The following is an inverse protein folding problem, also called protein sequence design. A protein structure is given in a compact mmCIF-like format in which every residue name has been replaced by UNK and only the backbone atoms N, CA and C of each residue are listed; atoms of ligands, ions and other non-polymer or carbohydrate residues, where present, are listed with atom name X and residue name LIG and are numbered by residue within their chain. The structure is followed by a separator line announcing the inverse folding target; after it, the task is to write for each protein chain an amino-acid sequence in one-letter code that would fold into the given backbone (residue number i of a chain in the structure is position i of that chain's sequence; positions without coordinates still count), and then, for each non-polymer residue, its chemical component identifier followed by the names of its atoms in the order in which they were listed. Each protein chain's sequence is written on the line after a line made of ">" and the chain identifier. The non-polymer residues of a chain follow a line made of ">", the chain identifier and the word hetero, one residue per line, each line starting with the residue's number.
data_IF_399959349943
#
_entry.id   IF_399959349943
#
_cell.length_a   1.000
_cell.length_b   1.000
_cell.length_c   1.000
_cell.angle_alpha   90.00
_cell.angle_beta   90.00
_cell.angle_gamma   90.00
#
_symmetry.space_group_name_H-M   'P 1'
#
loop_
_entity.id
_entity.type
_entity.pdbx_description
1 polymer ?
#
# COMPACT_ATOMS: atom_id res chain seq x y z
N UNK A 1 21.28 -9.62 27.04
CA UNK A 1 20.52 -10.11 26.00
C UNK A 1 20.42 -9.99 24.46
N UNK A 2 20.93 -10.75 23.43
CA UNK A 2 20.97 -10.76 22.20
C UNK A 2 19.50 -9.93 22.01
N UNK A 3 19.84 -9.05 20.78
CA UNK A 3 18.52 -8.03 20.28
C UNK A 3 17.36 -9.38 19.54
N UNK A 4 16.74 -9.10 19.96
CA UNK A 4 15.32 -9.91 19.14
C UNK A 4 15.62 -9.83 17.54
N UNK A 5 15.53 -10.70 16.69
CA UNK A 5 15.60 -10.29 15.21
C UNK A 5 13.88 -10.44 14.58
N UNK A 6 13.75 -9.67 14.07
CA UNK A 6 12.31 -9.94 13.40
C UNK A 6 12.10 -10.54 12.21
N UNK A 7 13.51 -10.27 11.19
CA UNK A 7 13.56 -10.81 10.16
C UNK A 7 14.48 -11.80 10.01
N UNK A 8 14.58 -13.04 9.31
CA UNK A 8 15.22 -14.01 8.80
C UNK A 8 16.86 -13.70 8.20
N UNK A 9 17.95 -14.16 8.78
CA UNK A 9 18.92 -13.23 7.71
C UNK A 9 19.12 -13.98 6.82
N UNK A 10 19.80 -13.16 5.71
CA UNK A 10 19.75 -13.84 4.30
C UNK A 10 20.71 -14.58 4.08
N UNK A 11 21.21 -15.54 3.59
CA UNK A 11 22.16 -16.39 3.37
C UNK A 11 23.62 -15.51 2.41
N UNK A 12 24.72 -15.85 2.72
CA UNK A 12 25.48 -15.09 2.63
C UNK A 12 25.67 -14.97 0.66
N UNK A 13 25.96 -14.04 -0.21
CA UNK A 13 25.74 -14.05 -1.36
C UNK A 13 27.09 -13.67 -1.71
N UNK A 14 27.94 -13.83 -2.94
CA UNK A 14 28.86 -13.04 -3.34
C UNK A 14 28.58 -11.46 -4.18
N UNK A 15 29.55 -10.95 -4.58
CA UNK A 15 29.29 -9.34 -5.04
C UNK A 15 28.96 -9.98 -6.80
N UNK A 16 30.13 -11.29 -6.83
CA UNK A 16 29.21 -11.71 -7.91
C UNK A 16 27.97 -12.07 -8.34
N UNK A 17 27.41 -12.99 -7.58
CA UNK A 17 26.04 -13.20 -7.43
C UNK A 17 25.14 -12.32 -7.20
N UNK A 18 25.46 -11.43 -6.69
CA UNK A 18 24.95 -9.81 -6.72
C UNK A 18 24.48 -9.17 -7.91
N UNK A 19 25.98 -8.85 -8.50
CA UNK A 19 25.40 -8.51 -9.67
C UNK A 19 25.18 -9.15 -10.65
N UNK A 20 24.88 -10.81 -10.97
CA UNK A 20 23.71 -11.51 -11.54
C UNK A 20 22.81 -11.23 -11.33
N UNK A 21 21.92 -10.81 -9.95
CA UNK A 21 20.77 -10.88 -10.10
C UNK A 21 20.27 -9.59 -10.64
N UNK A 22 20.88 -8.64 -11.05
CA UNK A 22 20.61 -7.62 -11.36
C UNK A 22 21.38 -6.76 -12.89
N UNK A 23 20.71 -6.02 -12.93
CA UNK A 23 22.08 -4.68 -14.34
C UNK A 23 23.16 -3.94 -13.99
N UNK A 24 23.36 -4.05 -12.24
CA UNK A 24 24.84 -3.76 -12.18
C UNK A 24 25.79 -4.56 -12.72
N UNK A 25 27.03 -3.49 -12.22
CA UNK A 25 28.03 -3.81 -12.93
C UNK A 25 29.52 -3.92 -11.71
N UNK A 26 29.79 -5.01 -11.70
CA UNK A 26 31.02 -4.78 -10.45
C UNK A 26 32.25 -4.47 -11.54
N UNK A 27 32.96 -3.06 -10.78
CA UNK A 27 33.77 -2.18 -10.89
C UNK A 27 35.24 -2.98 -11.14
N UNK A 28 35.28 -3.27 -9.79
CA UNK A 28 36.37 -4.22 -9.35
C UNK A 28 36.12 -6.01 -9.34
N UNK A 29 36.25 -6.29 -10.56
CA UNK A 29 36.10 -7.78 -10.90
C UNK A 29 36.70 -8.85 -9.86
N UNK A 30 38.50 -8.04 -9.21
CA UNK A 30 39.02 -8.75 -7.82
C UNK A 30 38.09 -9.12 -7.17
N UNK A 31 37.14 -8.48 -6.85
CA UNK A 31 36.16 -8.22 -5.12
C UNK A 31 34.89 -9.11 -5.59
N UNK A 32 35.01 -10.47 -6.45
CA UNK A 32 33.53 -11.03 -7.11
C UNK A 32 33.65 -12.04 -6.02
N UNK A 33 34.28 -12.18 -5.63
CA UNK A 33 33.86 -13.21 -4.03
C UNK A 33 34.07 -13.06 -3.12
N UNK A 34 33.90 -11.04 -2.61
CA UNK A 34 33.54 -10.55 -1.59
C UNK A 34 31.99 -10.93 -1.10
N UNK A 35 32.06 -11.26 0.24
CA UNK A 35 30.89 -11.91 1.04
C UNK A 35 29.91 -10.26 1.15
N UNK A 36 28.28 -10.72 1.29
CA UNK A 36 27.56 -9.59 1.29
C UNK A 36 27.02 -10.47 2.60
N UNK A 37 26.59 -10.16 3.53
CA UNK A 37 25.29 -11.09 4.27
C UNK A 37 24.15 -9.57 4.90
N UNK A 38 23.76 -8.91 3.85
CA UNK A 38 22.32 -8.05 4.60
C UNK A 38 22.25 -7.09 3.83
N UNK A 39 21.46 -5.99 3.58
CA UNK A 39 21.45 -4.76 2.95
C UNK A 39 21.37 -3.72 4.81
N UNK A 40 21.77 -2.61 4.31
CA UNK A 40 21.96 -1.57 5.19
C UNK A 40 21.54 0.18 4.86
N UNK A 41 21.58 0.91 5.59
CA UNK A 41 21.47 2.11 5.09
C UNK A 41 23.12 2.86 5.23
N UNK A 42 22.92 3.76 4.74
CA UNK A 42 24.77 4.39 4.61
C UNK A 42 25.07 4.21 6.23
N UNK A 43 24.20 4.95 6.62
CA UNK A 43 25.00 5.40 8.18
C UNK A 43 24.99 4.13 8.87
N UNK A 44 24.21 2.59 9.03
CA UNK A 44 24.37 1.50 9.67
C UNK A 44 25.36 0.37 9.18
N UNK A 45 25.37 0.59 7.95
CA UNK A 45 26.23 0.16 7.34
C UNK A 45 27.37 -0.77 7.52
N UNK A 46 28.01 -1.98 7.98
CA UNK A 46 29.11 -2.80 7.87
C UNK A 46 29.65 -2.80 7.13
N UNK A 47 30.72 -3.84 6.93
CA UNK A 47 31.78 -4.54 6.13
C UNK A 47 31.53 -5.79 5.13
N UNK A 48 30.43 -6.32 5.70
CA UNK A 48 29.21 -7.60 4.95
C UNK A 48 27.96 -6.63 4.87
N UNK A 49 28.09 -5.51 4.56
CA UNK A 49 26.52 -5.30 4.28
C UNK A 49 26.58 -4.41 3.07
N UNK A 50 25.48 -4.79 1.92
CA UNK A 50 25.62 -3.72 0.59
C UNK A 50 24.82 -2.75 0.91
N UNK A 51 24.93 -1.27 0.64
CA UNK A 51 24.17 -0.36 0.51
C UNK A 51 24.16 0.09 -0.80
N UNK A 52 23.12 1.42 -1.05
CA UNK A 52 22.87 2.20 -2.03
C UNK A 52 23.37 3.86 -2.03
N UNK A 53 23.36 4.10 -2.99
CA UNK A 53 23.71 6.08 -2.74
C UNK A 53 23.52 6.95 -4.46
N UNK A 54 22.33 7.27 -4.59
CA UNK A 54 21.44 8.04 -5.46
C UNK A 54 21.29 9.63 -5.15
N UNK A 55 21.48 9.79 -4.14
CA UNK A 55 21.27 11.62 -4.13
C UNK A 55 22.17 12.06 -3.15
N UNK A 56 22.31 13.30 -3.25
CA UNK A 56 23.94 14.44 -3.09
C UNK A 56 23.45 14.54 -1.39
N UNK A 57 22.00 14.84 -1.12
CA UNK A 57 21.43 14.91 0.38
C UNK A 57 22.22 13.87 1.24
N UNK A 58 22.82 13.30 1.12
CA UNK A 58 23.75 11.98 1.98
C UNK A 58 24.82 11.75 1.62
N UNK A 59 25.35 12.81 1.07
CA UNK A 59 27.15 12.76 0.45
C UNK A 59 28.24 12.60 1.68
N UNK A 60 27.84 13.27 2.78
CA UNK A 60 28.29 12.60 3.99
C UNK A 60 27.96 11.29 4.81
N UNK A 61 27.23 10.98 4.75
CA UNK A 61 26.90 9.39 5.29
C UNK A 61 27.44 8.82 4.33
N UNK A 62 27.51 8.53 2.72
CA UNK A 62 28.97 8.09 1.76
C UNK A 62 29.94 8.07 2.21
N UNK A 63 30.80 9.43 2.76
CA UNK A 63 31.68 9.52 2.74
C UNK A 63 32.57 9.09 4.25
N UNK A 64 31.38 8.99 5.10
CA UNK A 64 31.92 7.66 6.57
C UNK A 64 31.11 6.61 6.38
N UNK A 65 30.47 5.94 5.25
CA UNK A 65 30.24 4.60 5.38
C UNK A 65 31.16 3.74 5.58
N UNK A 66 31.11 2.33 6.40
CA UNK A 66 31.73 1.32 6.73
C UNK A 66 31.07 -0.10 5.82
N UNK A 67 30.20 0.33 4.51
CA UNK A 67 29.94 -0.67 4.02
C UNK A 67 30.70 -1.23 3.31
N UNK A 68 30.35 -2.69 3.15
CA UNK A 68 31.32 -3.30 2.05
C UNK A 68 31.34 -3.41 0.66
N UNK A 69 29.98 -2.74 0.02
CA UNK A 69 29.56 -2.35 -1.11
C UNK A 69 28.28 -1.87 -1.02
N UNK A 70 28.68 -0.42 -2.61
CA UNK A 70 27.65 0.68 -2.72
C UNK A 70 27.27 -0.08 -4.24
N UNK A 71 25.94 0.14 -4.19
CA UNK A 71 25.23 0.02 -5.69
C UNK A 71 25.01 1.97 -5.82
N UNK A 72 25.56 2.28 -7.14
CA UNK A 72 26.00 3.80 -7.15
C UNK A 72 25.49 4.11 -9.04
N UNK A 73 25.60 5.15 -9.22
CA UNK A 73 25.19 5.44 -10.60
C UNK A 73 26.71 6.17 -11.00
N UNK A 74 27.14 5.95 -12.09
CA UNK A 74 28.28 6.34 -12.70
C UNK A 74 28.73 7.85 -12.39
N UNK A 75 27.68 8.99 -12.66
CA UNK A 75 28.22 10.32 -11.70
C UNK A 75 28.91 10.32 -10.83
N UNK A 76 28.46 9.49 -9.53
CA UNK A 76 28.87 9.04 -7.89
C UNK A 76 29.99 7.86 -7.61
N UNK A 77 30.12 7.33 -8.61
CA UNK A 77 31.54 6.16 -8.55
C UNK A 77 32.56 6.97 -7.72
N UNK A 78 33.17 8.22 -8.53
CA UNK A 78 34.14 8.82 -7.67
C UNK A 78 33.99 8.96 -6.23
N UNK A 79 32.82 9.33 -5.58
CA UNK A 79 32.94 9.76 -4.36
C UNK A 79 32.49 8.60 -3.63
N UNK A 80 32.67 7.35 -3.94
CA UNK A 80 32.56 5.95 -3.17
C UNK A 80 34.28 6.37 -2.42
N UNK A 81 34.35 5.54 -0.75
CA UNK A 81 35.74 5.07 -0.27
C UNK A 81 36.32 4.01 -1.19
N UNK A 82 37.32 4.22 -1.32
CA UNK A 82 38.53 3.10 -1.85
C UNK A 82 38.06 1.83 -1.01
N UNK A 83 37.60 1.68 -0.03
CA UNK A 83 37.26 0.40 0.92
C UNK A 83 36.15 -0.15 0.50
N UNK A 84 35.02 0.72 -0.11
CA UNK A 84 34.17 -0.01 -0.57
C UNK A 84 33.95 -0.40 -1.93
N UNK A 85 33.25 -1.94 -2.04
CA UNK A 85 33.24 -2.35 -3.53
C UNK A 85 32.40 -1.70 -4.28
N UNK A 86 32.43 -1.20 -5.69
CA UNK A 86 31.43 -0.54 -6.39
C UNK A 86 30.65 -1.18 -7.34
N UNK A 87 29.31 -1.55 -6.97
CA UNK A 87 28.41 -1.85 -7.69
C UNK A 87 27.80 -0.96 -8.95
N UNK A 88 28.20 -0.44 -10.42
CA UNK A 88 27.44 0.36 -11.10
C UNK A 88 26.31 0.40 -11.40
N UNK A 89 25.41 1.05 -11.44
CA UNK A 89 24.08 0.63 -11.49
C UNK A 89 23.45 1.97 -12.43
N UNK A 90 22.36 1.91 -13.60
CA UNK A 90 21.49 3.27 -13.74
C UNK A 90 20.69 3.83 -12.83
N UNK A 91 19.84 2.86 -12.17
CA UNK A 91 19.04 2.66 -10.90
C UNK A 91 19.50 2.73 -9.60
N UNK A 92 20.26 3.12 -9.24
CA UNK A 92 20.94 2.09 -7.75
C UNK A 92 19.49 1.27 -6.90
N UNK A 93 19.14 2.67 -6.26
CA UNK A 93 17.85 2.39 -5.47
C UNK A 93 16.87 0.65 -6.73
N UNK A 94 16.61 0.68 -7.13
CA UNK A 94 15.92 0.08 -8.42
C UNK A 94 16.67 -1.55 -7.62
N UNK A 95 17.51 -1.63 -8.21
CA UNK A 95 18.71 -2.56 -8.18
C UNK A 95 18.65 -3.08 -6.71
N UNK A 96 18.82 -2.14 -5.86
CA UNK A 96 18.78 -2.45 -4.25
C UNK A 96 17.67 -3.20 -4.01
N UNK A 97 16.75 -2.28 -4.03
CA UNK A 97 15.31 -3.28 -4.21
C UNK A 97 15.03 -4.65 -4.69
N UNK A 98 15.76 -4.43 -6.07
CA UNK A 98 15.69 -6.28 -6.31
C UNK A 98 16.32 -7.13 -5.66
N UNK A 99 17.91 -6.62 -5.50
CA UNK A 99 18.24 -7.49 -4.53
C UNK A 99 17.23 -7.63 -3.06
N UNK A 100 16.76 -6.90 -2.50
CA UNK A 100 16.37 -7.02 -1.26
C UNK A 100 15.08 -7.84 -1.60
N UNK A 101 14.17 -8.28 -2.73
CA UNK A 101 13.53 -8.96 -2.92
C UNK A 101 13.98 -10.14 -2.74
N UNK A 102 15.06 -10.69 -3.45
CA UNK A 102 15.62 -12.05 -3.63
C UNK A 102 16.18 -12.28 -2.13
N UNK A 103 16.75 -11.25 -1.59
CA UNK A 103 17.34 -11.75 0.14
C UNK A 103 16.49 -11.77 1.04
N UNK A 104 15.65 -11.29 1.25
CA UNK A 104 14.13 -11.40 2.01
C UNK A 104 13.05 -11.67 1.40
N UNK A 105 12.65 -12.57 0.27
CA UNK A 105 11.63 -13.27 -0.23
C UNK A 105 10.73 -13.62 0.74
N UNK A 106 10.81 -13.91 1.98
CA UNK A 106 9.97 -14.48 3.32
C UNK A 106 9.52 -13.12 3.95
N UNK A 107 9.94 -11.67 3.29
CA UNK A 107 9.32 -10.53 4.27
C UNK A 107 8.14 -9.68 2.97
N UNK A 108 8.12 -10.47 1.96
CA UNK A 108 7.86 -9.56 0.85
C UNK A 108 5.64 -10.29 1.36
N UNK A 109 5.72 -11.15 1.41
CA UNK A 109 4.06 -11.99 2.03
C UNK A 109 4.96 -12.71 3.73
N UNK A 110 3.64 -11.79 4.49
CA UNK A 110 3.74 -12.20 5.89
C UNK A 110 3.23 -13.93 5.91
N UNK A 111 3.90 -14.32 6.82
CA UNK A 111 3.69 -16.15 7.05
C UNK A 111 3.13 -15.91 8.51
N UNK A 112 2.38 -17.38 8.87
CA UNK A 112 1.80 -17.74 10.64
C UNK A 112 2.43 -17.19 11.03
N UNK A 113 2.08 -15.90 11.95
CA UNK A 113 2.99 -15.06 13.08
C UNK A 113 3.18 -16.68 14.31
N UNK A 114 2.29 -17.34 14.06
CA UNK A 114 2.83 -18.84 15.45
C UNK A 114 3.60 -19.85 14.57
N UNK A 115 4.01 -19.85 13.16
CA UNK A 115 4.53 -20.57 12.46
C UNK A 115 3.91 -21.81 12.31
N UNK A 116 2.57 -21.75 12.44
CA UNK A 116 1.59 -23.08 11.90
C UNK A 116 2.30 -23.17 10.21
N UNK A 117 1.86 -24.97 10.41
CA UNK A 117 1.91 -25.13 8.32
C UNK A 117 0.59 -26.28 8.09
N UNK A 118 -0.56 -25.55 8.66
CA UNK A 118 -2.10 -25.98 8.35
C UNK A 118 -2.72 -25.39 9.08
N UNK A 119 -4.08 -25.64 9.94
CA UNK A 119 -4.96 -25.76 10.06
C UNK A 119 -4.41 -25.64 11.85
N UNK A 120 -4.69 -24.89 12.36
CA UNK A 120 -4.71 -24.64 14.13
C UNK A 120 -5.62 -25.22 14.66
N UNK A 121 -5.45 -25.97 15.88
CA UNK A 121 -6.30 -26.76 16.40
C UNK A 121 -7.75 -26.16 17.05
N UNK A 122 -7.26 -24.52 17.52
CA UNK A 122 -8.00 -23.49 17.66
C UNK A 122 -9.20 -22.89 16.73
N UNK A 123 -8.90 -23.23 15.15
CA UNK A 123 -9.60 -22.33 14.46
C UNK A 123 -10.93 -23.07 14.49
N UNK A 124 -11.99 -21.99 13.99
CA UNK A 124 -13.07 -22.65 13.87
C UNK A 124 -13.58 -22.87 12.20
N UNK A 125 -14.15 -23.78 11.92
CA UNK A 125 -14.10 -24.04 10.41
C UNK A 125 -15.37 -24.40 10.28
N UNK A 126 -16.46 -23.81 9.46
CA UNK A 126 -17.53 -25.02 9.04
C UNK A 126 -17.16 -25.62 8.08
N UNK A 127 -18.14 -27.14 8.25
CA UNK A 127 -17.55 -28.33 7.86
C UNK A 127 -17.83 -28.04 6.20
N UNK A 128 -18.72 -27.05 5.57
CA UNK A 128 -19.01 -26.40 4.37
C UNK A 128 -18.01 -25.82 3.45
N UNK A 129 -17.19 -25.40 4.31
CA UNK A 129 -16.05 -24.61 3.75
C UNK A 129 -14.72 -25.25 2.93
N UNK A 130 -14.46 -25.09 2.04
CA UNK A 130 -13.60 -25.69 0.72
C UNK A 130 -12.11 -24.55 0.79
N UNK A 131 -11.36 -25.82 1.47
CA UNK A 131 -9.42 -25.65 1.79
C UNK A 131 -8.97 -25.96 0.42
N UNK A 132 -8.24 -25.06 -0.52
CA UNK A 132 -7.38 -25.97 -1.13
C UNK A 132 -5.98 -26.46 -0.24
N UNK A 133 -5.01 -27.01 -0.70
CA UNK A 133 -4.07 -27.66 -0.27
C UNK A 133 -3.55 -26.64 -0.08
N UNK A 134 -2.07 -26.99 0.90
CA UNK A 134 -0.96 -25.93 1.65
C UNK A 134 -2.10 -24.52 1.98
N UNK A 135 -3.10 -24.16 2.55
CA UNK A 135 -3.48 -22.93 3.52
C UNK A 135 -3.32 -23.65 4.85
N UNK A 136 -2.90 -22.20 5.48
CA UNK A 136 -2.59 -22.20 6.96
C UNK A 136 -3.92 -21.34 7.34
N UNK A 137 -3.92 -21.87 8.51
CA UNK A 137 -5.49 -21.34 9.01
C UNK A 137 -4.27 -21.23 11.08
N UNK A 138 -4.41 -19.97 11.01
CA UNK A 138 -4.01 -19.21 12.32
C UNK A 138 -5.28 -19.82 14.05
N UNK A 139 -4.56 -20.13 14.95
CA UNK A 139 -5.19 -19.72 16.01
C UNK A 139 -6.63 -19.03 16.21
N UNK A 140 -7.80 -19.50 16.56
CA UNK A 140 -8.68 -18.27 16.63
C UNK A 140 -9.15 -17.89 15.33
N UNK A 141 -9.34 -18.14 14.13
CA UNK A 141 -9.37 -17.77 13.02
C UNK A 141 -11.06 -18.25 12.99
N UNK A 142 -11.94 -17.43 12.77
CA UNK A 142 -13.45 -18.56 11.94
C UNK A 142 -13.78 -18.30 10.63
N UNK A 143 -13.40 -19.36 10.19
CA UNK A 143 -14.20 -19.17 8.46
C UNK A 143 -16.01 -19.99 8.23
N UNK A 144 -16.60 -19.49 7.42
CA UNK A 144 -17.79 -19.34 7.47
C UNK A 144 -18.59 -20.58 6.67
N UNK A 145 -19.58 -20.92 6.87
CA UNK A 145 -20.40 -21.75 5.81
C UNK A 145 -20.07 -21.42 4.01
N UNK A 146 -19.87 -22.45 3.20
CA UNK A 146 -19.48 -22.25 1.68
C UNK A 146 -18.08 -21.65 1.49
N UNK A 147 -17.46 -21.05 2.45
CA UNK A 147 -16.44 -20.13 2.01
C UNK A 147 -14.96 -21.00 1.07
N UNK A 148 -14.66 -20.49 -0.10
CA UNK A 148 -13.75 -20.81 -0.98
C UNK A 148 -12.10 -20.52 -0.70
N UNK A 149 -10.83 -21.26 -0.27
CA UNK A 149 -9.79 -20.58 -0.19
C UNK A 149 -8.80 -21.35 -0.85
N UNK A 150 -8.20 -21.04 -1.89
CA UNK A 150 -7.07 -21.35 -2.71
C UNK A 150 -5.59 -21.64 -2.06
N UNK A 151 -5.31 -22.99 -2.82
CA UNK A 151 -3.94 -22.87 -1.89
C UNK A 151 -2.61 -22.24 -1.86
N UNK A 152 -1.82 -21.96 -0.61
CA UNK A 152 -1.14 -21.70 -0.26
C UNK A 152 -1.01 -20.04 0.62
N UNK A 153 -2.67 -19.85 0.80
CA UNK A 153 -3.39 -19.11 1.59
C UNK A 153 -3.23 -18.98 2.95
N UNK A 154 -2.81 -17.59 3.49
CA UNK A 154 -2.50 -17.84 4.77
C UNK A 154 -3.31 -17.00 5.38
N UNK A 155 -4.14 -17.41 6.78
CA UNK A 155 -5.68 -16.66 7.31
C UNK A 155 -4.85 -16.32 8.52
N UNK A 156 -5.02 -15.40 9.40
CA UNK A 156 -3.89 -15.01 10.54
C UNK A 156 -4.89 -15.32 11.30
N UNK A 157 -4.54 -15.34 12.61
CA UNK A 157 -5.26 -15.55 13.95
C UNK A 157 -6.45 -14.16 14.11
N UNK A 158 -7.67 -14.64 14.50
CA UNK A 158 -8.67 -13.94 14.84
C UNK A 158 -9.44 -13.40 13.60
N UNK A 159 -8.73 -14.16 12.60
CA UNK A 159 -9.45 -13.06 11.32
C UNK A 159 -10.76 -13.99 11.25
N UNK A 160 -11.76 -13.41 10.49
CA UNK A 160 -13.31 -13.83 10.32
C UNK A 160 -13.65 -13.84 9.01
N UNK A 161 -14.18 -14.84 8.40
CA UNK A 161 -14.64 -14.66 6.86
C UNK A 161 -15.65 -15.34 7.00
N UNK A 162 -16.90 -14.28 6.43
CA UNK A 162 -18.56 -14.92 6.66
C UNK A 162 -18.57 -15.70 5.18
N UNK A 163 -20.15 -15.71 5.45
CA UNK A 163 -20.60 -16.79 4.81
C UNK A 163 -20.05 -16.74 2.84
N UNK A 164 -20.42 -17.67 2.12
CA UNK A 164 -19.74 -17.55 0.77
C UNK A 164 -19.38 -16.26 0.07
N UNK A 165 -17.88 -16.28 1.23
CA UNK A 165 -16.60 -15.72 0.46
C UNK A 165 -15.35 -16.35 -0.19
N UNK A 166 -15.05 -15.82 -1.47
CA UNK A 166 -14.05 -16.28 -1.77
C UNK A 166 -12.81 -15.91 -1.95
N UNK A 167 -11.63 -16.90 -1.68
CA UNK A 167 -10.27 -15.88 -1.70
C UNK A 167 -9.51 -17.03 -2.31
N UNK A 168 -8.83 -16.56 -3.34
CA UNK A 168 -8.00 -16.68 -4.62
C UNK A 168 -6.46 -17.73 -3.80
N UNK A 169 -5.40 -18.06 -4.47
CA UNK A 169 -4.06 -18.73 -4.21
C UNK A 169 -3.54 -17.68 -4.08
N UNK A 170 -2.64 -18.21 -2.88
CA UNK A 170 -1.21 -17.36 -2.43
C UNK A 170 -1.71 -15.96 -1.61
N UNK A 171 -3.01 -15.88 -1.15
CA UNK A 171 -2.96 -14.69 -0.16
C UNK A 171 -2.92 -14.93 1.61
N UNK A 172 -2.55 -13.26 1.60
CA UNK A 172 -2.38 -13.23 3.01
C UNK A 172 -3.80 -12.44 3.75
N UNK A 173 -3.91 -12.98 4.72
CA UNK A 173 -5.05 -12.44 5.50
C UNK A 173 -4.91 -12.08 6.83
N UNK A 174 -4.20 -10.46 7.32
CA UNK A 174 -4.01 -10.47 8.30
C UNK A 174 -4.60 -10.75 9.82
N UNK A 175 -3.94 -10.81 11.12
CA UNK A 175 -5.35 -10.77 12.22
C UNK A 175 -5.97 -9.87 12.20
N UNK A 176 -7.10 -10.57 12.98
CA UNK A 176 -7.92 -9.81 13.25
C UNK A 176 -9.29 -8.74 12.20
N UNK A 177 -9.01 -9.76 10.81
CA UNK A 177 -9.16 -8.60 9.71
C UNK A 177 -10.69 -9.81 9.53
N UNK A 178 -11.67 -9.07 9.09
CA UNK A 178 -13.28 -9.64 8.94
C UNK A 178 -13.52 -9.29 7.54
N UNK A 179 -13.81 -10.06 6.52
CA UNK A 179 -14.35 -10.06 5.60
C UNK A 179 -15.86 -10.97 5.42
N UNK A 180 -16.46 -10.44 4.44
CA UNK A 180 -17.71 -10.58 3.84
C UNK A 180 -18.46 -10.24 2.78
N UNK A 181 -19.68 -10.98 1.88
CA UNK A 181 -20.08 -10.55 1.37
C UNK A 181 -18.61 -10.18 -0.07
N UNK A 182 -17.48 -10.58 -0.30
CA UNK A 182 -16.52 -10.42 -0.98
C UNK A 182 -15.94 -11.54 -2.37
N UNK A 183 -15.24 -11.18 -3.42
CA UNK A 183 -14.60 -11.65 -4.05
C UNK A 183 -12.87 -11.42 -3.80
N UNK A 184 -12.04 -12.16 -3.79
CA UNK A 184 -10.79 -11.69 -3.40
C UNK A 184 -9.86 -12.81 -4.69
N UNK A 185 -9.34 -12.34 -5.18
CA UNK A 185 -8.29 -12.93 -6.40
C UNK A 185 -7.38 -13.47 -5.69
N UNK A 186 -6.05 -13.63 -7.00
CA UNK A 186 -4.98 -14.58 -6.19
C UNK A 186 -3.83 -13.24 -5.95
N UNK A 187 -2.95 -13.79 -5.23
CA UNK A 187 -1.53 -12.60 -4.90
C UNK A 187 -2.29 -11.67 -3.82
N UNK A 188 -3.65 -11.73 -3.30
CA UNK A 188 -3.64 -10.32 -2.65
C UNK A 188 -2.94 -10.82 -1.02
N UNK A 189 -2.74 -9.51 -0.47
CA UNK A 189 -1.87 -8.85 0.78
C UNK A 189 -3.16 -7.94 1.63
N UNK A 190 -4.03 -8.50 2.70
CA UNK A 190 -4.42 -7.94 3.30
C UNK A 190 -3.78 -7.69 4.59
N UNK A 191 -3.44 -6.62 5.30
CA UNK A 191 -2.91 -5.89 6.33
C UNK A 191 -4.05 -5.83 7.38
N UNK A 192 -3.17 -6.50 9.49
CA UNK A 192 -4.67 -6.65 9.94
C UNK A 192 -5.26 -5.77 10.32
N UNK A 193 -6.35 -5.79 11.02
CA UNK A 193 -7.48 -4.97 11.69
C UNK A 193 -8.65 -4.39 10.34
N UNK A 194 -7.78 -4.73 9.03
CA UNK A 194 -9.12 -4.37 8.29
C UNK A 194 -10.35 -4.79 7.69
N UNK A 195 -11.58 -4.31 7.50
CA UNK A 195 -13.05 -4.82 7.13
C UNK A 195 -13.40 -4.56 6.10
N UNK A 196 -13.99 -5.80 5.44
CA UNK A 196 -14.02 -5.78 3.91
C UNK A 196 -15.56 -6.71 3.74
N UNK A 197 -16.00 -5.40 2.62
CA UNK A 197 -17.62 -6.11 2.63
C UNK A 197 -18.81 -5.77 3.78
N UNK A 198 -18.04 -4.77 4.82
CA UNK A 198 -19.42 -4.47 5.33
C UNK A 198 -20.59 -3.16 4.77
N UNK A 199 -22.01 -3.15 5.08
CA UNK A 199 -22.97 -2.01 4.67
C UNK A 199 -21.98 -0.34 4.14
N UNK A 200 -22.35 -0.44 2.90
CA UNK A 200 -22.22 0.85 3.02
C UNK A 200 -23.06 1.51 3.63
N UNK A 201 -22.38 3.31 3.67
CA UNK A 201 -23.47 4.36 3.99
C UNK A 201 -24.55 4.78 3.03
N UNK A 202 -25.87 4.02 3.21
CA UNK A 202 -27.13 4.36 2.67
C UNK A 202 -27.96 4.59 3.17
N UNK A 203 -29.15 5.95 3.13
CA UNK A 203 -29.41 5.82 4.07
C UNK A 203 -30.27 7.10 2.61
N UNK A 204 -31.96 7.31 3.08
CA UNK A 204 -32.89 8.17 2.67
C UNK A 204 -33.17 9.21 3.80
N UNK A 205 -32.98 10.14 3.54
CA UNK A 205 -33.43 11.43 4.41
C UNK A 205 -34.83 11.62 4.79
N UNK A 206 -35.31 11.28 5.81
CA UNK A 206 -36.91 11.01 6.20
C UNK A 206 -37.41 12.16 7.10
N UNK A 207 -36.92 13.71 6.98
CA UNK A 207 -37.39 14.25 7.81
C UNK A 207 -37.20 14.24 9.03
N UNK A 208 -38.87 14.41 9.96
CA UNK A 208 -38.95 14.30 11.08
C UNK A 208 -39.08 12.74 11.94
N UNK A 209 -39.64 11.14 10.30
CA UNK A 209 -39.49 10.53 10.61
C UNK A 209 -38.09 9.48 10.89
N UNK A 210 -36.73 10.41 10.60
CA UNK A 210 -35.52 9.72 10.87
C UNK A 210 -34.96 9.22 9.47
N UNK A 211 -34.45 8.47 9.62
CA UNK A 211 -33.68 7.95 8.33
C UNK A 211 -33.89 6.79 7.78
N UNK A 212 -34.36 6.50 6.63
CA UNK A 212 -34.89 5.05 5.75
C UNK A 212 -33.58 4.07 5.41
N UNK A 213 -32.68 3.14 6.07
CA UNK A 213 -31.93 2.80 5.59
C UNK A 213 -32.42 1.80 4.19
N UNK A 214 -31.05 2.03 3.28
CA UNK A 214 -31.07 1.40 2.06
C UNK A 214 -30.71 0.37 1.95
N UNK A 215 -30.85 -1.07 1.70
CA UNK A 215 -30.35 -2.12 1.73
C UNK A 215 -29.33 -2.53 1.06
N UNK A 216 -28.12 -3.35 1.47
CA UNK A 216 -26.76 -2.65 0.30
C UNK A 216 -26.48 -4.59 0.54
N UNK A 217 -27.13 -4.80 -1.06
CA UNK A 217 -26.96 -5.95 -1.63
C UNK A 217 -26.06 -6.65 -2.89
N UNK A 218 -24.81 -5.29 -3.11
CA UNK A 218 -23.47 -6.02 -4.30
C UNK A 218 -22.76 -6.20 -3.23
N UNK A 219 -21.46 -6.49 -3.40
CA UNK A 219 -20.07 -7.36 -3.13
C UNK A 219 -18.66 -6.62 -3.28
N UNK A 220 -18.35 -7.14 -2.46
CA UNK A 220 -16.19 -6.07 -2.84
C UNK A 220 -16.03 -7.28 -3.64
N UNK A 221 -15.26 -6.66 -4.95
CA UNK A 221 -14.41 -7.48 -6.13
C UNK A 221 -13.12 -6.79 -5.63
N UNK A 222 -12.11 -7.84 -5.17
CA UNK A 222 -10.67 -7.17 -5.04
C UNK A 222 -10.12 -8.22 -6.61
N UNK A 223 -9.19 -8.13 -7.21
CA UNK A 223 -8.30 -8.26 -8.15
C UNK A 223 -6.99 -8.54 -7.81
N UNK A 224 -6.42 -9.54 -8.31
CA UNK A 224 -5.20 -9.99 -7.95
C UNK A 224 -3.90 -8.90 -7.71
N UNK A 225 -2.94 -9.13 -7.17
CA UNK A 225 -1.86 -9.03 -6.58
C UNK A 225 -1.89 -6.96 -5.75
N UNK A 226 -3.54 -7.07 -5.42
CA UNK A 226 -3.26 -5.69 -4.47
C UNK A 226 -3.21 -5.85 -3.30
N UNK A 227 -2.73 -5.03 -2.80
CA UNK A 227 -2.25 -5.05 -1.06
C UNK A 227 -2.89 -3.87 -0.58
N UNK A 228 -3.83 -4.28 0.59
CA UNK A 228 -4.81 -3.60 1.72
C UNK A 228 -4.00 -3.40 2.91
N UNK A 229 -3.76 -1.74 2.77
CA UNK A 229 -3.28 -1.71 4.66
C UNK A 229 -3.76 -1.51 5.82
N UNK A 230 -3.35 -2.07 6.88
CA UNK A 230 -3.77 -2.41 8.06
C UNK A 230 -4.78 -1.25 8.34
N UNK A 231 -5.82 -1.88 8.75
CA UNK A 231 -7.30 -0.64 9.14
C UNK A 231 -7.97 -0.23 8.47
N UNK A 232 -7.73 -0.61 7.25
CA UNK A 232 -8.11 -0.25 6.30
C UNK A 232 -9.93 -0.40 5.68
N UNK A 233 -11.03 0.00 5.42
CA UNK A 233 -12.47 -0.37 5.28
C UNK A 233 -12.66 -0.16 3.89
N UNK A 234 -13.06 -1.25 3.09
CA UNK A 234 -14.20 -1.37 1.95
C UNK A 234 -15.66 -2.04 2.22
N UNK A 235 -16.29 -1.07 1.74
CA UNK A 235 -17.75 -1.03 1.88
C UNK A 235 -18.44 -1.65 0.48
N UNK A 236 -19.16 -2.65 0.61
CA UNK A 236 -20.08 -3.50 -0.27
C UNK A 236 -20.86 -2.39 -1.08
N UNK A 237 -21.01 -2.58 -2.06
CA UNK A 237 -22.02 -1.73 -2.86
C UNK A 237 -23.36 -1.86 -2.61
N UNK A 238 -23.88 -1.32 -3.14
CA UNK A 238 -25.56 -1.23 -2.79
C UNK A 238 -26.43 -1.97 -3.70
N UNK A 239 -26.37 -2.00 -5.01
CA UNK A 239 -26.81 -2.73 -6.12
C UNK A 239 -25.92 -3.15 -6.75
N UNK A 240 -24.77 -2.47 -7.40
CA UNK A 240 -23.60 -2.98 -8.20
C UNK A 240 -22.26 -3.12 -7.04
N UNK A 241 -21.47 -3.91 -7.46
CA UNK A 241 -20.38 -3.99 -6.60
C UNK A 241 -19.36 -3.06 -6.49
N UNK A 242 -18.70 -2.79 -5.36
CA UNK A 242 -17.61 -2.14 -5.28
C UNK A 242 -16.09 -2.99 -5.56
N UNK A 243 -15.09 -1.82 -6.42
CA UNK A 243 -13.83 -3.09 -7.26
C UNK A 243 -13.06 -2.53 -7.25
N UNK A 244 -11.71 -3.26 -6.60
CA UNK A 244 -10.29 -2.63 -6.68
C UNK A 244 -9.55 -3.46 -7.89
N UNK A 245 -8.79 -2.95 -8.68
CA UNK A 245 -8.61 -3.34 -10.48
C UNK A 245 -6.80 -3.51 -9.30
N UNK A 246 -6.68 -4.66 -10.19
CA UNK A 246 -5.58 -5.40 -10.33
C UNK A 246 -4.08 -4.28 -10.14
N UNK A 247 -3.07 -5.22 -9.27
CA UNK A 247 -1.90 -4.43 -8.89
C UNK A 247 -2.06 -3.58 -8.08
N UNK A 248 -3.36 -2.77 -7.46
CA UNK A 248 -3.66 -1.67 -6.84
C UNK A 248 -2.58 -1.82 -5.44
N UNK A 249 -2.50 -0.74 -4.42
CA UNK A 249 -1.62 -0.75 -3.33
C UNK A 249 -2.25 0.18 -2.99
N UNK A 250 -2.65 0.43 -1.49
CA UNK A 250 -3.84 0.84 -0.60
C UNK A 250 -2.66 0.89 0.54
N UNK A 251 -2.37 1.56 1.18
CA UNK A 251 -2.33 2.00 2.16
C UNK A 251 -3.29 1.64 3.37
N UNK A 252 -2.29 2.19 5.05
CA UNK A 252 -3.37 2.08 6.19
C UNK A 252 -4.36 3.34 6.11
N UNK A 253 -5.63 2.68 7.14
CA UNK A 253 -6.58 3.50 7.54
C UNK A 253 -7.38 4.26 6.56
N UNK A 254 -7.82 3.77 4.91
CA UNK A 254 -8.29 4.16 3.99
C UNK A 254 -9.54 4.00 4.00
N UNK A 255 -10.16 4.92 3.92
CA UNK A 255 -12.10 4.43 3.44
C UNK A 255 -12.30 3.93 2.03
N UNK A 256 -13.01 3.38 1.54
CA UNK A 256 -13.39 3.16 0.55
C UNK A 256 -15.07 3.01 0.34
N UNK A 257 -15.86 3.84 -0.07
CA UNK A 257 -17.05 3.79 0.11
C UNK A 257 -17.81 2.72 -0.78
N UNK A 258 -18.97 2.68 -0.60
CA UNK A 258 -20.09 1.98 -1.51
C UNK A 258 -20.05 2.03 -3.01
N UNK A 259 -20.00 1.09 -3.69
CA UNK A 259 -20.25 1.33 -5.43
C UNK A 259 -18.72 2.22 -5.84
N UNK A 260 -17.62 1.99 -5.36
CA UNK A 260 -16.25 2.73 -5.90
C UNK A 260 -15.88 1.74 -6.77
N UNK A 261 -15.33 2.27 -7.82
CA UNK A 261 -14.48 1.29 -8.64
C UNK A 261 -12.83 2.36 -8.70
N UNK A 262 -12.27 1.28 -8.41
CA UNK A 262 -10.21 1.66 -8.63
C UNK A 262 -10.28 0.96 -9.39
N UNK A 263 -9.23 1.46 -10.67
CA UNK A 263 -8.67 1.38 -11.83
C UNK A 263 -7.55 0.22 -11.13
N UNK A 264 -6.37 -0.09 -12.46
CA UNK A 264 -5.18 -0.79 -11.90
C UNK A 264 -4.33 0.05 -11.63
N UNK A 265 -3.30 -0.24 -10.68
CA UNK A 265 -1.81 0.09 -10.29
C UNK A 265 -1.90 1.36 -9.86
N UNK A 266 -3.34 1.52 -9.04
CA UNK A 266 -3.46 2.68 -8.11
C UNK A 266 -2.46 2.86 -6.93
N UNK A 267 -1.98 3.70 -6.56
CA UNK A 267 -1.52 4.48 -5.22
C UNK A 267 -2.07 4.77 -4.44
N UNK A 268 -2.58 4.59 -3.22
CA UNK A 268 -3.03 5.25 -2.39
C UNK A 268 -2.80 5.19 -1.25
N UNK A 269 -2.29 6.45 -0.61
CA UNK A 269 -1.57 6.59 0.37
C UNK A 269 -2.38 6.44 1.48
N UNK A 270 -2.07 6.71 2.58
CA UNK A 270 -2.48 6.30 4.21
C UNK A 270 -3.62 7.66 4.72
N UNK A 271 -4.58 7.53 5.28
CA UNK A 271 -6.20 7.59 5.62
C UNK A 271 -6.62 8.43 4.51
N UNK A 272 -6.72 8.16 3.31
CA UNK A 272 -7.53 8.53 2.05
C UNK A 272 -9.10 8.08 2.23
N UNK A 273 -10.02 8.98 2.25
CA UNK A 273 -11.69 8.94 2.06
C UNK A 273 -12.50 9.12 1.11
N UNK A 274 -12.57 8.06 0.40
CA UNK A 274 -13.32 7.84 -0.82
C UNK A 274 -14.99 7.95 -0.78
N UNK A 275 -15.48 8.84 -1.12
CA UNK A 275 -16.90 8.94 -0.97
C UNK A 275 -17.36 7.75 -1.91
N UNK A 276 -19.20 7.36 -1.69
CA UNK A 276 -19.74 6.61 -2.19
C UNK A 276 -19.48 6.98 -4.17
N UNK A 277 -19.76 6.13 -4.78
CA UNK A 277 -20.21 6.00 -6.30
C UNK A 277 -18.64 6.45 -6.82
N UNK A 278 -17.69 6.74 -7.01
CA UNK A 278 -16.40 7.10 -7.81
C UNK A 278 -16.12 6.31 -8.63
N UNK A 279 -15.22 6.91 -9.90
CA UNK A 279 -14.72 6.12 -10.82
C UNK A 279 -13.49 6.46 -10.67
N UNK A 280 -12.12 5.75 -10.08
CA UNK A 280 -10.84 5.71 -10.65
C UNK A 280 -10.01 5.08 -11.44
N UNK A 281 -9.38 5.79 -12.30
CA UNK A 281 -9.31 5.07 -13.58
C UNK A 281 -7.85 4.50 -13.30
N UNK A 282 -7.09 4.26 -14.36
CA UNK A 282 -5.53 3.17 -14.04
C UNK A 282 -4.54 3.68 -13.48
N UNK A 283 -3.41 3.40 -12.76
CA UNK A 283 -2.17 4.39 -12.64
C UNK A 283 -2.51 5.75 -11.63
N UNK A 284 -3.26 5.59 -11.00
CA UNK A 284 -3.71 6.70 -10.13
C UNK A 284 -3.04 7.24 -9.21
N UNK A 285 -2.61 7.91 -8.95
CA UNK A 285 -1.56 8.03 -7.43
C UNK A 285 -2.65 9.18 -6.49
N UNK A 286 -2.90 8.78 -5.26
CA UNK A 286 -3.61 9.86 -4.28
C UNK A 286 -2.58 10.07 -3.18
N UNK A 287 -2.15 11.00 -2.94
CA UNK A 287 -1.52 11.56 -1.36
C UNK A 287 -2.32 11.29 -0.41
N UNK A 288 -1.29 11.30 1.11
CA UNK A 288 -1.74 10.82 2.00
C UNK A 288 -2.85 11.93 2.71
N UNK A 289 -4.07 11.39 2.92
CA UNK A 289 -5.40 12.13 3.57
C UNK A 289 -6.20 13.11 2.66
N UNK A 290 -5.76 12.57 1.62
CA UNK A 290 -7.00 13.09 0.34
C UNK A 290 -8.52 12.13 0.39
N UNK A 291 -9.16 13.44 0.66
CA UNK A 291 -10.66 13.19 0.37
C UNK A 291 -11.32 13.72 -1.05
N UNK A 292 -12.17 12.38 -1.36
CA UNK A 292 -12.90 12.61 -2.62
C UNK A 292 -14.29 12.74 -2.28
N UNK A 293 -15.04 13.62 -2.79
CA UNK A 293 -16.52 13.90 -3.03
C UNK A 293 -17.18 12.69 -3.69
N UNK A 294 -18.65 12.59 -3.47
CA UNK A 294 -18.98 10.80 -4.39
C UNK A 294 -19.10 11.24 -5.68
N UNK A 295 -19.41 10.57 -6.55
CA UNK A 295 -19.73 10.30 -7.97
C UNK A 295 -19.04 11.19 -9.02
N UNK A 296 -17.69 11.27 -8.21
CA UNK A 296 -16.47 11.77 -9.14
C UNK A 296 -15.83 11.28 -10.35
N UNK A 297 -15.21 11.50 -10.92
CA UNK A 297 -14.39 10.89 -12.03
C UNK A 297 -13.13 11.06 -12.01
N UNK A 298 -11.85 10.74 -11.63
CA UNK A 298 -10.84 10.47 -11.71
C UNK A 298 -10.18 9.97 -12.36
N UNK A 299 -9.61 10.18 -13.83
CA UNK A 299 -9.03 9.95 -14.98
C UNK A 299 -7.37 9.18 -14.66
N UNK A 300 -7.19 8.54 -15.51
CA UNK A 300 -5.84 7.97 -15.61
C UNK A 300 -4.71 8.28 -15.52
N UNK A 301 -3.85 7.95 -14.78
CA UNK A 301 -2.84 8.63 -14.38
C UNK A 301 -2.31 10.31 -13.50
N UNK A 302 -3.67 10.35 -13.19
CA UNK A 302 -4.37 11.58 -12.28
C UNK A 302 -3.24 11.20 -11.19
N UNK A 303 -2.86 12.05 -10.93
CA UNK A 303 -1.90 12.55 -9.21
C UNK A 303 -2.50 13.65 -8.39
N UNK A 304 -2.82 13.16 -7.57
CA UNK A 304 -3.40 14.41 -6.18
C UNK A 304 -2.12 14.53 -5.04
N UNK A 305 -1.98 15.60 -4.75
CA UNK A 305 -1.35 16.28 -3.32
C UNK A 305 -1.66 15.59 -2.05
N UNK A 306 -1.26 15.22 -1.21
CA UNK A 306 -1.57 15.20 0.32
C UNK A 306 -2.44 15.96 0.70
N UNK A 307 -3.37 15.80 1.58
CA UNK A 307 -4.42 16.98 2.06
C UNK A 307 -5.41 17.83 1.20
N UNK A 308 -5.36 16.69 0.12
CA UNK A 308 -6.45 17.49 -1.02
C UNK A 308 -7.67 17.42 -0.83
N UNK A 309 -8.79 18.35 -0.93
CA UNK A 309 -10.27 17.95 -0.88
C UNK A 309 -10.46 18.38 -2.57
N UNK A 310 -11.05 16.68 -2.88
CA UNK A 310 -11.52 17.08 -4.54
C UNK A 310 -13.25 17.11 -4.50
N UNK A 311 -13.76 18.14 -5.31
CA UNK A 311 -14.63 18.10 -5.62
C UNK A 311 -15.78 18.20 -7.26
N UNK A 312 -14.74 17.88 -7.74
CA UNK A 312 -14.93 18.29 -9.00
C UNK A 312 -14.11 17.20 -9.88
N UNK A 313 -14.70 16.83 -10.95
CA UNK A 313 -13.90 15.46 -11.95
C UNK A 313 -12.49 16.28 -12.13
N UNK A 314 -11.46 14.87 -12.02
CA UNK A 314 -9.90 15.05 -12.94
C UNK A 314 -9.71 14.60 -13.83
N UNK A 315 -9.46 15.31 -14.87
CA UNK A 315 -9.02 14.43 -16.37
C UNK A 315 -7.29 14.06 -16.07
N UNK A 316 -7.83 12.85 -17.11
CA UNK A 316 -6.23 11.82 -17.37
C UNK A 316 -4.82 12.81 -17.35
N UNK A 317 -4.26 12.03 -16.15
CA UNK A 317 -2.73 12.65 -16.17
C UNK A 317 -2.83 14.12 -15.89
N UNK A 318 -4.19 14.51 -14.92
CA UNK A 318 -4.19 16.03 -14.29
C UNK A 318 -2.93 15.94 -12.76
N UNK A 319 -2.63 16.61 -12.75
CA UNK A 319 -2.03 16.47 -11.28
C UNK A 319 -2.49 18.18 -10.65
N UNK A 320 -3.41 17.63 -9.49
CA UNK A 320 -4.09 18.40 -8.29
C UNK A 320 -3.54 18.27 -6.60
N UNK A 321 -4.17 19.28 -6.23
CA UNK A 321 -3.41 19.56 -5.14
C UNK A 321 -3.76 21.18 -4.28
N UNK A 322 -3.90 21.20 -2.84
CA UNK A 322 -4.61 22.20 -2.35
C UNK A 322 -3.57 22.15 -0.91
N UNK A 323 -3.69 22.89 -0.48
CA UNK A 323 -3.42 23.16 1.56
C UNK A 323 -2.45 22.22 2.20
N UNK A 324 -1.30 23.28 2.11
CA UNK A 324 0.03 23.09 2.78
C UNK A 324 0.15 23.85 3.92
N UNK A 325 0.84 23.37 4.85
CA UNK A 325 1.16 23.98 6.21
C UNK A 325 2.18 25.16 5.56
N UNK A 326 2.01 26.18 7.01
CA UNK A 326 2.47 27.59 6.67
C UNK A 326 2.84 27.98 7.77
N UNK A 327 3.85 29.06 7.95
CA UNK A 327 4.09 29.59 9.41
C UNK A 327 2.95 30.37 10.06
N UNK A 328 2.44 29.61 11.19
CA UNK A 328 1.35 30.63 11.69
C UNK A 328 0.72 32.09 11.12
N UNK A 329 1.87 32.98 11.65
CA UNK A 329 1.86 34.39 11.23
C UNK A 329 1.45 34.33 9.75
N UNK A 330 2.26 33.83 8.45
CA UNK A 330 1.86 34.17 7.40
C UNK A 330 0.07 33.24 6.67
N UNK A 331 0.20 32.43 7.55
CA UNK A 331 -1.24 31.91 7.18
C UNK A 331 -2.61 32.62 7.80
N UNK A 332 -2.52 33.46 8.96
CA UNK A 332 -3.62 34.54 9.55
C UNK A 332 -3.68 35.40 8.45
N UNK A 333 -2.59 35.77 8.18
CA UNK A 333 -2.09 37.07 7.16
C UNK A 333 -2.89 37.41 5.86
N UNK A 334 -3.11 35.72 5.13
CA UNK A 334 -3.30 35.23 4.27
C UNK A 334 -4.93 35.21 4.61
N UNK A 335 -5.60 34.70 5.37
CA UNK A 335 -7.12 34.66 5.58
C UNK A 335 -7.70 35.95 5.74
N UNK A 336 -6.86 37.21 6.67
CA UNK A 336 -7.31 38.21 6.53
C UNK A 336 -7.14 39.14 5.64
N UNK A 337 -6.22 38.89 4.62
CA UNK A 337 -5.87 39.68 3.06
C UNK A 337 -7.66 39.54 2.19
N UNK A 338 -7.72 37.92 2.70
CA UNK A 338 -9.08 36.78 2.18
C UNK A 338 -10.15 37.84 1.83
N UNK A 339 -10.64 37.59 4.05
CA UNK A 339 -11.46 38.35 4.19
C UNK A 339 -11.76 39.70 4.13
N UNK A 340 -10.68 40.57 3.76
CA UNK A 340 -10.60 41.92 3.84
C UNK A 340 -11.35 42.12 1.73
N UNK A 341 -10.60 41.46 1.37
CA UNK A 341 -11.27 41.70 -0.49
C UNK A 341 -12.41 40.88 0.01
N UNK A 342 -13.42 39.65 0.33
CA UNK A 342 -14.64 39.74 0.04
C UNK A 342 -15.05 40.60 0.91
N UNK A 343 -14.81 41.14 2.08
CA UNK A 343 -15.48 42.60 2.79
C UNK A 343 -15.75 43.85 1.84
N UNK A 344 -14.39 44.21 0.91
CA UNK A 344 -14.15 45.37 0.32
C UNK A 344 -14.98 45.16 -0.96
N UNK A 345 -16.03 43.99 -1.65
CA UNK A 345 -16.21 44.35 -2.73
C UNK A 345 -15.35 44.02 -4.27
N UNK A 346 -14.09 44.07 -3.64
CA UNK A 346 -13.03 43.78 -5.13
C UNK A 346 -12.81 42.54 -5.74
N UNK A 347 -13.71 41.42 -5.12
CA UNK A 347 -14.03 40.36 -5.25
C UNK A 347 -15.50 39.60 -5.77
N UNK A 348 -15.59 40.38 -6.53
CA UNK A 348 -17.49 39.69 -6.99
C UNK A 348 -17.00 39.26 -8.65
N UNK A 349 -16.39 38.40 -8.84
CA UNK A 349 -16.83 37.85 -10.47
C UNK A 349 -17.65 37.70 -10.55
N UNK A 350 -18.96 38.63 -11.29
CA UNK A 350 -19.93 38.70 -11.88
C UNK A 350 -21.08 37.33 -11.25
N UNK A 351 -21.60 37.08 -10.65
CA UNK A 351 -22.16 35.73 -10.02
C UNK A 351 -23.24 35.96 -11.06
N UNK A 352 -23.30 34.66 -11.74
CA UNK A 352 -24.97 33.33 -12.50
C UNK A 352 -24.94 32.89 -11.39
N UNK A 353 -25.66 33.33 -10.20
CA UNK A 353 -27.05 32.58 -9.71
C UNK A 353 -26.93 31.40 -10.78
N UNK A 354 -27.27 30.05 -9.90
CA UNK A 354 -28.32 28.83 -9.90
C UNK A 354 -28.28 28.75 -8.60
N UNK A 355 -29.57 28.61 -8.29
CA UNK A 355 -30.41 28.19 -7.64
C UNK A 355 -30.31 26.20 -7.54
#
# INVERSE_FOLDING_TARGET
>A
MAQPTFSNQPPSSTLADIAALTTAHLVDSSRAGQQVRGLASLDEAGPMHLTFFDNLKYADQLASTKAGACLVSERFEASVPAHVAVLRAKQPFREFVTIARELYSDALRPQSWFGNAGIAPSAVIDPTAHLEDGVIVDPLAVIGPNVEIGAGTVIGSGAVIGANVRIGRDCNVGAHTAIQCALIGNNVLIHPGCSIGQDGYGFVFFGPGGHLKVPQTGRVVIQNDVEVGAGTTIDRGSLRDTVIGEGTKIDNQVQIGHNVTIGRHCLLAAQIGLAGSLTIGDNVALGAKVGINNHLKIGDGAQVTAMSAVKDDIPAGGRWGGHFAKPTRQWFREIVAVERLVRDGSADPKGEGRE
#
